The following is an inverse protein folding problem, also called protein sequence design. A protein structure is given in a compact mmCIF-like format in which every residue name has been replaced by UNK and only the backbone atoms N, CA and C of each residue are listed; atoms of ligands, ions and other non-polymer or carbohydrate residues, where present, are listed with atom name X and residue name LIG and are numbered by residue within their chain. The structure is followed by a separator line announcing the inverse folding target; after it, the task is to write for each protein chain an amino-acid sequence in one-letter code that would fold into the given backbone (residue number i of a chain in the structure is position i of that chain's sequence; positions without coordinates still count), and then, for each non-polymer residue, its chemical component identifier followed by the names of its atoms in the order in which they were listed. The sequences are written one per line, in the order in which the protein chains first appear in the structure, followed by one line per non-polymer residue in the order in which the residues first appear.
data_IF_614242746229
#
_entry.id   IF_614242746229
#
_cell.length_a   1.000
_cell.length_b   1.000
_cell.length_c   1.000
_cell.angle_alpha   90.00
_cell.angle_beta   90.00
_cell.angle_gamma   90.00
#
_symmetry.space_group_name_H-M   'P 1'
#
loop_
_entity.id
_entity.type
_entity.pdbx_description
1 polymer ?
#
# COMPACT_ATOMS: atom_id res chain seq x y z
N UNK A 1 9.03 -3.49 -19.85
CA UNK A 1 8.00 -2.28 -19.53
C UNK A 1 8.91 -1.38 -19.96
N UNK A 2 8.51 -0.35 -21.63
CA UNK A 2 9.01 0.81 -21.13
C UNK A 2 9.04 2.05 -20.26
N UNK A 3 9.88 2.85 -20.46
CA UNK A 3 9.76 3.92 -19.60
C UNK A 3 8.48 4.83 -19.35
N UNK A 4 8.37 5.37 -20.63
CA UNK A 4 6.61 5.91 -21.41
C UNK A 4 5.81 5.91 -20.14
N UNK A 5 5.36 4.29 -20.20
CA UNK A 5 4.33 3.78 -18.99
C UNK A 5 4.95 3.46 -17.78
N UNK A 6 5.63 3.06 -17.26
CA UNK A 6 6.78 2.70 -16.24
C UNK A 6 6.51 4.35 -15.07
N UNK A 7 7.15 5.17 -16.34
CA UNK A 7 6.75 6.39 -15.11
C UNK A 7 5.77 6.88 -14.70
N UNK A 8 4.87 6.82 -15.50
CA UNK A 8 3.20 7.51 -14.93
C UNK A 8 2.14 6.62 -13.98
N UNK A 9 2.84 5.47 -14.02
CA UNK A 9 2.09 4.40 -13.38
C UNK A 9 2.78 4.18 -11.65
N UNK A 10 4.15 4.65 -11.44
CA UNK A 10 4.52 5.20 -10.34
C UNK A 10 4.06 6.70 -9.66
N UNK A 11 3.94 7.23 -10.46
CA UNK A 11 3.80 9.04 -10.47
C UNK A 11 2.44 9.18 -9.84
N UNK A 12 1.29 7.95 -10.71
CA UNK A 12 0.11 8.21 -11.05
C UNK A 12 -0.45 7.06 -9.41
N UNK A 13 0.41 6.11 -8.92
CA UNK A 13 0.19 5.87 -7.29
C UNK A 13 1.02 6.19 -6.57
N UNK A 14 2.07 7.25 -6.77
CA UNK A 14 2.36 8.19 -5.27
C UNK A 14 1.25 9.23 -5.16
N UNK A 15 0.29 9.41 -6.15
CA UNK A 15 0.11 10.84 -6.00
C UNK A 15 -1.21 10.09 -4.82
N UNK A 16 -2.16 9.02 -5.41
CA UNK A 16 -3.21 8.21 -4.85
C UNK A 16 -2.81 8.34 -3.58
N UNK A 17 -1.58 7.55 -2.96
CA UNK A 17 -1.31 7.23 -1.39
C UNK A 17 -1.03 8.33 -1.06
N UNK A 18 -0.43 9.56 -1.42
CA UNK A 18 -0.39 11.18 -1.19
C UNK A 18 -1.78 11.36 -0.86
N UNK A 19 -2.95 11.30 -2.02
CA UNK A 19 -4.01 12.31 -1.64
C UNK A 19 -4.97 10.92 -0.38
N UNK A 20 -5.01 10.06 -0.04
CA UNK A 20 -5.44 8.69 0.74
C UNK A 20 -5.35 9.61 2.03
N UNK A 21 -3.37 9.19 2.36
CA UNK A 21 -3.01 9.90 3.42
C UNK A 21 -3.20 11.07 4.10
N UNK A 22 -3.69 12.07 3.55
CA UNK A 22 -4.24 13.52 3.72
C UNK A 22 -5.86 13.75 3.51
N UNK A 23 -6.27 12.75 3.31
CA UNK A 23 -7.86 12.40 3.39
C UNK A 23 -8.47 13.44 2.19
N UNK A 24 -7.87 13.13 1.30
CA UNK A 24 -8.06 13.63 -0.08
C UNK A 24 -8.61 13.21 -0.74
N UNK A 25 -9.89 12.40 -0.54
CA UNK A 25 -10.79 11.25 -0.88
C UNK A 25 -11.05 11.40 -2.55
N UNK A 26 -11.47 12.18 -3.33
CA UNK A 26 -11.85 12.73 -4.69
C UNK A 26 -10.61 12.74 -5.37
N UNK A 27 -9.51 13.16 -5.12
CA UNK A 27 -8.71 13.22 -6.01
C UNK A 27 -7.57 11.64 -5.70
N UNK A 28 -8.00 11.26 -4.62
CA UNK A 28 -7.63 9.73 -4.38
C UNK A 28 -8.04 8.90 -5.20
N UNK A 29 -9.33 8.81 -5.30
CA UNK A 29 -10.05 8.26 -6.44
C UNK A 29 -10.46 8.24 -7.81
N UNK A 30 -9.95 9.65 -7.89
CA UNK A 30 -9.52 10.17 -9.20
C UNK A 30 -8.20 9.44 -9.98
N UNK A 31 -7.31 9.23 -9.17
CA UNK A 31 -5.97 8.65 -9.48
C UNK A 31 -5.96 7.48 -9.52
N UNK A 32 -6.93 6.84 -9.09
CA UNK A 32 -6.96 5.51 -8.89
C UNK A 32 -7.83 5.10 -10.56
N UNK A 33 -8.84 6.13 -11.05
CA UNK A 33 -8.91 5.91 -12.38
C UNK A 33 -7.85 6.10 -13.56
N UNK A 34 -7.36 6.90 -13.52
CA UNK A 34 -6.27 7.52 -14.35
C UNK A 34 -5.14 6.11 -14.15
N UNK A 35 -5.20 5.64 -13.35
CA UNK A 35 -4.07 3.99 -13.13
C UNK A 35 -4.62 3.16 -13.92
N UNK A 36 -5.65 3.13 -13.77
CA UNK A 36 -6.24 2.07 -14.74
C UNK A 36 -6.20 2.42 -15.88
N UNK A 37 -5.90 3.47 -16.79
CA UNK A 37 -5.96 4.03 -18.37
C UNK A 37 -4.32 3.34 -18.48
N UNK A 38 -3.35 3.57 -17.50
CA UNK A 38 -2.07 3.54 -17.73
C UNK A 38 -2.08 1.77 -17.60
N UNK A 39 -2.73 0.67 -16.17
CA UNK A 39 -2.64 -0.40 -16.49
C UNK A 39 -2.98 -0.87 -17.55
N UNK A 40 -3.96 -0.76 -18.49
CA UNK A 40 -4.86 -1.21 -19.60
C UNK A 40 -3.61 -0.74 -20.85
N UNK A 41 -3.42 0.15 -20.62
CA UNK A 41 -2.11 0.83 -21.89
C UNK A 41 -0.70 -0.35 -21.65
N UNK A 42 -0.43 -1.15 -20.65
CA UNK A 42 0.00 -1.58 -20.12
C UNK A 42 0.04 -2.94 -20.65
N UNK A 43 -1.07 -3.42 -20.13
CA UNK A 43 -1.69 -4.96 -20.72
C UNK A 43 -1.48 -4.99 -22.13
N UNK A 44 -2.69 -4.08 -22.84
CA UNK A 44 -2.65 -3.96 -24.31
C UNK A 44 -1.22 -4.32 -25.44
N UNK A 45 -0.26 -3.12 -24.69
CA UNK A 45 0.78 -3.64 -25.21
C UNK A 45 1.86 -4.98 -24.61
N UNK A 46 1.58 -5.42 -23.69
CA UNK A 46 1.92 -6.73 -23.64
C UNK A 46 1.24 -7.64 -24.39
N UNK A 47 0.22 -7.99 -24.52
CA UNK A 47 -0.37 -8.55 -25.31
C UNK A 47 -0.31 -8.59 -26.70
N UNK A 48 -0.24 -7.60 -27.00
CA UNK A 48 -0.29 -6.93 -28.54
C UNK A 48 1.39 -7.83 -29.54
N UNK A 49 2.52 -7.25 -27.96
CA UNK A 49 3.81 -7.27 -28.39
C UNK A 49 4.16 -6.36 -29.26
N UNK A 50 3.37 -4.63 -28.84
CA UNK A 50 4.08 -3.83 -28.81
C UNK A 50 3.42 -2.62 -28.39
N UNK A 51 3.94 -1.83 -27.43
CA UNK A 51 3.51 -1.13 -26.37
C UNK A 51 3.33 0.18 -26.62
N UNK A 52 2.47 0.63 -26.40
CA UNK A 52 2.23 2.48 -26.64
C UNK A 52 3.37 3.41 -26.05
N UNK A 53 3.39 4.46 -26.47
CA UNK A 53 4.78 5.49 -26.35
C UNK A 53 4.26 5.78 -25.11
N UNK A 54 3.16 6.36 -24.64
CA UNK A 54 2.38 6.84 -23.52
C UNK A 54 1.20 5.99 -23.22
N UNK A 55 0.76 6.63 -21.80
CA UNK A 55 -0.74 5.64 -21.66
C UNK A 55 -1.96 6.99 -22.20
N UNK A 56 -2.48 5.99 -22.81
CA UNK A 56 -4.20 6.20 -23.30
C UNK A 56 -5.43 5.67 -22.93
N UNK A 57 -6.30 6.27 -22.80
CA UNK A 57 -7.81 5.77 -22.34
C UNK A 57 -8.39 5.41 -23.72
N UNK A 58 -8.62 3.88 -23.30
CA UNK A 58 -9.71 3.01 -24.62
C UNK A 58 -10.85 4.10 -24.37
N UNK A 59 -11.45 3.95 -25.56
CA UNK A 59 -13.02 4.14 -26.15
C UNK A 59 -14.09 3.75 -25.32
N UNK A 60 -13.72 2.61 -24.67
CA UNK A 60 -14.66 1.76 -23.79
C UNK A 60 -13.71 1.11 -22.50
N UNK A 61 -13.91 1.17 -21.42
CA UNK A 61 -12.89 0.35 -20.14
C UNK A 61 -13.40 -0.88 -20.36
N UNK A 62 -14.71 -1.29 -20.53
CA UNK A 62 -15.50 -2.45 -20.16
C UNK A 62 -15.19 -3.45 -21.04
N UNK A 63 -15.24 -2.74 -22.46
CA UNK A 63 -15.10 -3.82 -23.78
C UNK A 63 -13.37 -4.06 -23.79
N UNK A 64 -12.60 -3.09 -23.72
CA UNK A 64 -11.73 -3.06 -23.81
C UNK A 64 -10.99 -4.22 -22.99
N UNK A 65 -11.00 -4.49 -21.18
CA UNK A 65 -10.90 -5.55 -20.59
C UNK A 65 -11.14 -6.50 -20.91
N UNK A 66 -12.95 -6.96 -21.28
CA UNK A 66 -13.10 -7.96 -22.02
C UNK A 66 -12.34 -8.73 -22.93
N UNK A 67 -12.02 -7.75 -24.10
CA UNK A 67 -10.82 -8.01 -25.13
C UNK A 67 -9.74 -8.73 -24.75
N UNK A 68 -8.81 -8.25 -23.43
CA UNK A 68 -8.05 -8.90 -22.84
C UNK A 68 -8.12 -10.68 -22.52
N UNK A 69 -9.20 -10.77 -22.25
CA UNK A 69 -9.86 -12.19 -21.41
C UNK A 69 -9.70 -13.17 -23.23
N UNK A 70 -9.58 -12.77 -24.01
CA UNK A 70 -9.58 -13.26 -25.64
C UNK A 70 -8.26 -13.59 -26.09
N UNK A 71 -6.81 -13.44 -25.18
CA UNK A 71 -5.62 -13.70 -25.59
C UNK A 71 -5.35 -14.97 -24.97
N UNK A 72 -4.94 -16.14 -25.61
CA UNK A 72 -5.31 -17.08 -25.00
C UNK A 72 -3.49 -17.64 -24.21
N UNK A 73 -2.34 -17.04 -24.83
CA UNK A 73 -0.62 -16.96 -24.56
C UNK A 73 -0.80 -16.93 -23.47
N UNK A 74 -0.84 -15.75 -22.56
CA UNK A 74 -0.71 -14.56 -21.57
C UNK A 74 -1.33 -15.59 -20.14
N UNK A 75 -0.96 -15.01 -19.04
CA UNK A 75 -1.42 -16.13 -17.63
C UNK A 75 -2.59 -15.32 -17.14
N UNK A 76 -3.73 -16.31 -16.32
CA UNK A 76 -4.82 -15.57 -16.09
C UNK A 76 -4.75 -14.36 -15.04
N UNK A 77 -3.56 -13.93 -14.76
CA UNK A 77 -3.37 -12.30 -14.10
C UNK A 77 -3.35 -11.37 -15.28
N UNK A 78 -3.01 -11.30 -16.38
CA UNK A 78 -2.92 -10.38 -17.40
C UNK A 78 -4.57 -10.27 -18.15
N UNK A 79 -4.73 -11.77 -18.18
CA UNK A 79 -5.83 -11.90 -19.03
C UNK A 79 -7.16 -11.35 -18.18
N UNK A 80 -7.42 -11.60 -17.32
CA UNK A 80 -8.57 -12.23 -15.99
C UNK A 80 -8.43 -10.93 -14.94
N UNK A 81 -7.84 -11.00 -14.15
CA UNK A 81 -7.76 -10.65 -12.80
C UNK A 81 -7.13 -9.73 -12.92
N UNK A 82 -6.18 -8.34 -13.43
CA UNK A 82 -5.91 -7.60 -13.43
C UNK A 82 -7.01 -6.57 -14.63
N UNK A 83 -7.52 -6.82 -15.54
CA UNK A 83 -8.39 -6.64 -16.06
C UNK A 83 -10.24 -6.57 -15.22
N UNK A 84 -10.17 -7.10 -14.87
CA UNK A 84 -11.49 -7.32 -13.69
C UNK A 84 -11.59 -6.26 -12.45
N UNK A 85 -10.01 -6.25 -11.93
CA UNK A 85 -10.07 -5.06 -10.89
C UNK A 85 -9.83 -3.97 -11.89
N UNK A 86 -9.19 -3.47 -12.99
CA UNK A 86 -9.69 -2.60 -13.37
C UNK A 86 -11.40 -2.17 -13.70
N UNK A 87 -11.86 -2.90 -13.85
CA UNK A 87 -13.35 -2.87 -14.02
C UNK A 87 -13.45 -1.96 -12.81
N UNK A 88 -13.75 -3.00 -11.65
CA UNK A 88 -14.76 -2.74 -10.22
C UNK A 88 -13.85 -1.09 -9.98
N UNK A 89 -12.05 -0.67 -9.83
CA UNK A 89 -11.78 0.60 -9.70
C UNK A 89 -12.35 1.37 -10.88
N UNK A 90 -12.39 1.20 -11.71
CA UNK A 90 -13.00 2.59 -13.00
C UNK A 90 -14.77 2.92 -12.98
N UNK A 91 -15.55 1.62 -12.04
CA UNK A 91 -16.58 1.79 -11.67
C UNK A 91 -16.68 2.45 -10.73
N UNK A 92 -16.26 2.61 -9.19
CA UNK A 92 -16.12 3.84 -8.00
C UNK A 92 -15.92 4.90 -8.67
N UNK A 93 -14.98 5.01 -9.88
CA UNK A 93 -14.57 6.46 -10.49
C UNK A 93 -15.38 7.59 -11.14
N UNK A 94 -16.33 6.39 -11.73
CA UNK A 94 -17.47 6.95 -12.88
C UNK A 94 -18.50 7.25 -12.18
N UNK A 95 -18.80 6.40 -10.83
CA UNK A 95 -20.16 6.58 -9.99
C UNK A 95 -20.13 7.27 -8.95
N UNK A 96 -19.16 7.76 -8.74
CA UNK A 96 -19.29 8.77 -7.32
C UNK A 96 -19.20 10.19 -6.95
N UNK A 97 -19.46 10.81 -8.32
CA UNK A 97 -18.80 12.18 -8.30
C UNK A 97 -17.03 12.74 -8.69
N UNK A 98 -16.59 11.71 -8.81
CA UNK A 98 -14.88 11.51 -8.82
C UNK A 98 -14.93 12.36 -10.33
N UNK A 99 -15.68 12.07 -11.26
CA UNK A 99 -15.01 11.99 -12.73
C UNK A 99 -16.37 12.96 -13.49
N UNK A 100 -17.53 13.28 -13.07
CA UNK A 100 -18.20 13.90 -13.33
C UNK A 100 -19.57 14.22 -12.21
N UNK A 101 -19.71 15.43 -12.30
CA UNK A 101 -20.93 15.92 -11.41
C UNK A 101 -22.34 15.50 -11.85
N UNK A 102 -22.86 15.25 -11.20
CA UNK A 102 -24.20 14.43 -10.84
C UNK A 102 -24.33 12.73 -9.96
N UNK A 103 -23.44 12.57 -9.65
CA UNK A 103 -23.61 11.05 -9.05
C UNK A 103 -24.56 11.06 -7.59
N UNK A 104 -25.07 10.21 -6.99
CA UNK A 104 -25.96 10.19 -5.65
C UNK A 104 -25.22 10.00 -4.62
N UNK A 105 -23.71 9.84 -4.69
CA UNK A 105 -22.59 9.71 -3.78
C UNK A 105 -21.50 10.50 -3.73
N UNK A 106 -21.12 10.95 -2.56
CA UNK A 106 -19.76 11.74 -2.91
C UNK A 106 -18.70 10.91 -2.51
N UNK A 107 -17.24 11.55 -2.94
CA UNK A 107 -15.87 10.96 -2.59
C UNK A 107 -16.09 10.26 -1.50
N UNK A 108 -15.57 9.53 -0.81
CA UNK A 108 -15.54 9.07 0.51
C UNK A 108 -14.49 8.34 1.18
N UNK A 109 -14.07 8.05 2.48
CA UNK A 109 -12.83 7.05 3.32
C UNK A 109 -13.04 5.81 2.74
N UNK A 110 -14.40 5.31 2.64
CA UNK A 110 -15.07 4.34 2.36
C UNK A 110 -14.22 3.68 0.56
N UNK A 111 -14.62 4.15 -0.19
CA UNK A 111 -14.62 3.86 -1.60
C UNK A 111 -12.89 4.37 -1.55
N UNK A 112 -12.49 5.36 -1.35
CA UNK A 112 -11.10 5.28 -1.36
C UNK A 112 -10.03 4.42 -1.01
N UNK A 113 -10.35 3.57 0.46
CA UNK A 113 -9.93 2.25 0.94
C UNK A 113 -9.93 1.00 -0.11
N UNK A 114 -11.12 0.82 -0.72
CA UNK A 114 -11.38 -0.08 -1.68
C UNK A 114 -9.93 0.29 -3.05
N UNK A 115 -10.32 1.65 -3.24
CA UNK A 115 -9.37 1.79 -4.28
C UNK A 115 -7.99 1.51 -4.68
N UNK A 116 -7.42 2.39 -2.45
CA UNK A 116 -6.25 2.38 -2.55
C UNK A 116 -5.68 0.52 -2.60
N UNK A 117 -7.02 -0.37 -1.72
CA UNK A 117 -6.31 -1.16 -1.22
C UNK A 117 -6.44 -2.16 -2.77
N UNK A 118 -7.18 -2.14 -3.96
CA UNK A 118 -7.46 -2.86 -5.37
C UNK A 118 -5.99 -2.03 -5.95
N UNK A 119 -5.92 -0.73 -5.98
CA UNK A 119 -4.23 -0.53 -6.72
C UNK A 119 -2.89 -0.87 -6.04
N UNK A 120 -2.81 -0.98 -4.73
CA UNK A 120 -2.02 -1.77 -4.25
C UNK A 120 -1.74 -3.36 -4.82
N UNK A 121 -2.86 -4.14 -5.01
CA UNK A 121 -3.26 -5.49 -5.42
C UNK A 121 -2.57 -5.38 -6.88
N UNK A 122 -3.02 -4.49 -7.40
CA UNK A 122 -2.95 -4.10 -8.85
C UNK A 122 -1.04 -3.88 -9.42
N UNK A 123 -0.30 -3.20 -8.42
CA UNK A 123 0.93 -2.96 -8.57
C UNK A 123 1.78 -3.68 -8.14
N UNK A 124 1.70 -4.89 -7.18
CA UNK A 124 1.93 -5.77 -6.46
C UNK A 124 1.87 -7.07 -8.01
N UNK A 125 0.61 -7.74 -8.49
CA UNK A 125 0.61 -7.99 -9.44
C UNK A 125 1.29 -7.46 -10.73
N UNK A 126 1.60 -6.40 -11.26
CA UNK A 126 2.08 -5.94 -12.20
C UNK A 126 4.01 -6.17 -11.89
N UNK A 127 4.22 -6.20 -10.85
CA UNK A 127 5.36 -6.68 -10.07
C UNK A 127 6.14 -8.18 -10.46
N UNK A 128 4.69 -9.36 -9.98
CA UNK A 128 4.96 -10.46 -10.60
C UNK A 128 4.92 -11.23 -11.87
N UNK A 129 4.32 -9.61 -12.67
CA UNK A 129 4.09 -9.97 -14.03
C UNK A 129 5.60 -9.56 -14.58
N UNK A 130 6.18 -8.49 -14.51
CA UNK A 130 7.34 -7.90 -14.87
C UNK A 130 8.44 -7.73 -14.61
N UNK A 131 8.56 -8.53 -13.08
CA UNK A 131 9.65 -8.82 -12.54
C UNK A 131 10.64 -9.40 -13.29
N UNK A 132 12.15 -8.32 -13.96
CA UNK A 132 13.36 -8.83 -14.00
C UNK A 132 13.95 -9.21 -12.96
N UNK A 133 13.41 -9.18 -11.60
CA UNK A 133 14.72 -9.61 -10.18
C UNK A 133 14.04 -10.74 -9.75
N UNK A 134 14.73 -11.40 -8.87
CA UNK A 134 14.56 -12.60 -8.28
C UNK A 134 12.96 -12.36 -6.94
N UNK A 135 12.59 -13.65 -7.03
CA UNK A 135 11.26 -13.87 -6.79
C UNK A 135 11.14 -12.92 -5.02
N UNK A 136 12.36 -13.41 -4.49
CA UNK A 136 12.03 -12.82 -3.15
C UNK A 136 12.25 -11.60 -3.07
N UNK A 137 12.99 -10.61 -4.20
CA UNK A 137 12.82 -9.21 -4.16
C UNK A 137 11.44 -8.42 -4.72
N UNK A 138 11.20 -9.26 -5.67
CA UNK A 138 9.37 -8.88 -5.98
C UNK A 138 8.45 -9.04 -5.21
N UNK A 139 8.98 -9.87 -4.11
CA UNK A 139 7.84 -10.47 -2.89
C UNK A 139 8.19 -9.50 -1.50
N UNK A 140 9.09 -8.94 -1.56
CA UNK A 140 9.32 -7.55 -0.61
C UNK A 140 8.91 -6.41 -1.16
N UNK A 141 8.94 -6.01 -2.16
CA UNK A 141 8.15 -5.05 -2.91
C UNK A 141 6.50 -5.11 -2.79
N UNK A 142 5.78 -6.43 -3.19
CA UNK A 142 4.76 -6.30 -2.96
C UNK A 142 4.25 -6.21 -1.54
N UNK A 143 5.51 -6.52 -0.87
CA UNK A 143 5.31 -7.11 1.13
C UNK A 143 4.68 -5.12 1.30
N UNK A 144 5.77 -3.92 0.89
CA UNK A 144 6.13 -3.39 1.27
C UNK A 144 4.42 -2.17 0.79
N UNK A 145 4.06 -2.42 -0.70
CA UNK A 145 3.23 -1.86 -1.16
C UNK A 145 1.60 -2.06 -0.37
N UNK A 146 1.55 -3.52 0.24
CA UNK A 146 0.58 -4.02 1.02
C UNK A 146 0.39 -2.76 2.62
N UNK A 147 1.66 -2.45 2.72
CA UNK A 147 1.76 -2.18 4.35
C UNK A 147 0.65 -1.33 4.54
N UNK A 148 0.13 -1.24 6.29
CA UNK A 148 -0.87 -0.70 6.40
C UNK A 148 -0.30 0.96 6.92
N UNK A 149 -0.76 1.86 6.11
CA UNK A 149 -0.65 2.94 6.20
C UNK A 149 -0.99 3.90 7.80
N UNK A 150 -0.70 3.74 9.08
CA UNK A 150 -1.03 4.47 10.09
C UNK A 150 -1.03 6.16 9.99
N UNK A 151 -2.02 6.69 9.67
CA UNK A 151 -1.46 8.13 9.72
C UNK A 151 -0.68 8.87 11.42
N UNK A 152 -0.69 7.79 12.21
CA UNK A 152 -0.25 8.32 13.49
C UNK A 152 2.12 8.39 13.24
N UNK A 153 1.69 7.57 12.26
CA UNK A 153 3.31 7.56 11.42
C UNK A 153 3.82 7.96 10.64
N UNK A 154 4.96 8.95 10.71
CA UNK A 154 5.10 9.59 9.88
C UNK A 154 6.89 8.80 9.30
N UNK A 155 7.22 8.35 8.13
CA UNK A 155 8.32 8.18 7.38
C UNK A 155 9.03 9.85 6.67
N UNK A 156 10.16 9.73 7.96
CA UNK A 156 11.02 10.44 7.36
C UNK A 156 12.53 10.37 7.28
N UNK A 157 13.11 10.40 6.11
CA UNK A 157 14.90 10.46 6.37
C UNK A 157 15.32 8.63 7.15
N UNK A 158 14.46 8.01 6.72
CA UNK A 158 14.98 6.69 6.79
C UNK A 158 14.27 6.11 8.40
N UNK A 159 13.97 7.36 8.81
CA UNK A 159 12.88 6.93 10.54
C UNK A 159 11.60 7.00 10.59
N UNK A 160 10.80 6.18 11.58
CA UNK A 160 9.28 6.00 11.53
C UNK A 160 9.24 7.15 12.40
N UNK A 161 8.27 8.38 12.70
CA UNK A 161 8.04 8.81 14.04
C UNK A 161 6.47 8.87 14.04
N UNK A 162 6.27 8.76 15.04
CA UNK A 162 5.05 8.69 15.64
C UNK A 162 4.70 9.99 16.74
N UNK A 163 3.71 10.53 15.63
CA UNK A 163 3.01 11.88 15.82
C UNK A 163 1.67 11.73 16.87
N UNK A 164 1.60 10.91 17.72
CA UNK A 164 0.77 10.77 18.71
C UNK A 164 1.50 11.15 20.23
N UNK A 165 1.30 11.95 21.31
CA UNK A 165 1.22 11.38 22.51
C UNK A 165 1.37 10.47 23.26
N UNK A 166 1.60 9.11 22.93
CA UNK A 166 1.49 7.65 23.01
C UNK A 166 2.76 7.36 24.44
N UNK A 167 2.22 6.90 25.11
CA UNK A 167 3.44 5.91 26.33
C UNK A 167 4.51 5.14 25.16
N UNK A 168 6.04 4.99 25.98
CA UNK A 168 7.22 4.51 24.97
C UNK A 168 6.51 2.98 24.45
N UNK A 169 5.56 2.28 25.32
CA UNK A 169 5.00 0.86 25.17
C UNK A 169 4.44 1.37 23.90
N UNK A 170 3.46 1.93 24.01
CA UNK A 170 2.44 2.02 22.46
C UNK A 170 2.63 2.52 21.32
N UNK A 171 4.07 3.55 21.06
CA UNK A 171 4.66 4.45 20.45
C UNK A 171 5.11 2.76 19.99
N UNK A 172 5.99 1.96 20.80
CA UNK A 172 7.03 0.95 20.53
C UNK A 172 6.21 -0.39 19.36
N UNK A 173 4.89 -0.40 19.96
CA UNK A 173 4.07 -1.50 19.41
C UNK A 173 3.52 -0.78 18.03
N UNK A 174 2.83 0.21 18.28
CA UNK A 174 2.43 0.88 16.66
C UNK A 174 3.66 1.43 15.49
N UNK A 175 4.80 1.25 15.95
CA UNK A 175 6.14 1.42 14.90
C UNK A 175 6.15 -0.10 14.95
N UNK A 176 6.01 -1.03 15.34
CA UNK A 176 6.05 -2.54 15.13
C UNK A 176 5.12 -2.82 14.13
N UNK A 177 3.98 -2.29 14.65
CA UNK A 177 2.35 -3.18 13.54
C UNK A 177 2.31 -2.54 12.32
N UNK A 178 3.21 -1.20 12.25
CA UNK A 178 3.32 -0.45 10.90
C UNK A 178 4.55 -1.12 9.87
N UNK A 179 5.07 -2.41 10.41
CA UNK A 179 5.86 -3.18 9.64
C UNK A 179 5.93 -4.04 9.23
N UNK A 180 6.03 -4.98 8.35
CA UNK A 180 5.91 -6.39 8.12
C UNK A 180 7.20 -7.66 8.85
N UNK A 181 7.85 -7.11 9.70
CA UNK A 181 8.72 -7.87 10.27
C UNK A 181 9.40 -7.45 11.24
N UNK A 182 10.25 -8.09 11.92
CA UNK A 182 11.20 -7.96 13.43
C UNK A 182 12.43 -6.11 13.23
N UNK A 183 12.14 -5.92 13.42
CA UNK A 183 12.64 -3.81 14.15
C UNK A 183 14.17 -4.05 14.67
N UNK A 184 15.11 -3.96 14.56
CA UNK A 184 16.25 -3.74 15.37
C UNK A 184 15.71 -2.45 16.56
N UNK A 185 16.57 -2.59 17.41
CA UNK A 185 15.95 -2.28 18.91
C UNK A 185 16.60 -0.44 18.98
N UNK A 186 18.21 0.01 17.77
CA UNK A 186 18.47 0.96 17.69
C UNK A 186 17.47 2.14 16.61
N UNK A 187 16.79 1.26 15.64
CA UNK A 187 15.79 1.51 14.83
C UNK A 187 14.36 1.89 15.66
N UNK A 188 13.93 0.87 16.87
CA UNK A 188 13.18 1.45 17.62
C UNK A 188 13.29 2.72 18.28
N UNK A 189 14.49 2.37 18.99
CA UNK A 189 14.81 4.14 20.15
C UNK A 189 14.93 5.39 19.09
N UNK A 190 15.41 5.26 18.23
CA UNK A 190 15.31 6.77 17.04
C UNK A 190 14.17 6.88 17.01
N UNK A 191 13.28 5.67 16.63
CA UNK A 191 11.45 6.04 16.01
C UNK A 191 10.46 6.73 17.08
N UNK A 192 10.68 6.08 18.81
CA UNK A 192 10.26 6.36 20.06
C UNK A 192 10.62 7.83 20.55
N UNK A 193 11.72 8.09 20.04
CA UNK A 193 12.94 8.66 20.74
C UNK A 193 12.59 8.82 22.39
N UNK A 194 13.31 7.37 22.54
CA UNK A 194 13.62 7.38 24.38
C UNK A 194 15.12 7.42 24.28
N UNK A 195 15.27 8.09 24.87
CA UNK A 195 17.02 8.02 25.68
C UNK A 195 17.39 7.47 26.28
N UNK A 196 17.19 6.46 26.87
CA UNK A 196 17.68 5.21 27.41
C UNK A 196 17.43 4.12 27.07
N UNK A 197 19.02 3.69 26.77
CA UNK A 197 18.48 2.44 25.81
C UNK A 197 18.49 1.01 26.72
N UNK A 198 19.47 1.05 27.76
CA UNK A 198 19.65 0.07 28.94
C UNK A 198 17.92 -0.15 29.74
N UNK A 199 17.30 1.02 29.83
CA UNK A 199 15.90 0.69 30.26
C UNK A 199 15.02 0.95 29.99
N UNK A 200 14.49 1.31 28.03
CA UNK A 200 14.32 0.95 27.28
C UNK A 200 13.49 -0.78 27.01
N UNK A 201 15.13 -1.42 26.62
CA UNK A 201 15.15 -3.42 26.77
C UNK A 201 14.69 -3.82 27.81
N UNK A 202 14.77 -3.20 29.21
CA UNK A 202 14.51 -3.71 30.39
C UNK A 202 13.26 -3.56 30.85
N UNK A 203 12.30 -2.49 30.87
CA UNK A 203 11.06 -1.96 30.82
C UNK A 203 10.11 -1.73 29.94
N UNK A 204 9.94 -1.71 28.85
CA UNK A 204 9.27 -1.45 27.66
C UNK A 204 9.23 -2.75 27.09
N UNK A 205 10.60 -3.16 26.62
CA UNK A 205 10.60 -4.07 25.60
C UNK A 205 10.74 -5.75 25.99
N UNK A 206 11.06 -6.35 27.28
CA UNK A 206 10.97 -6.96 28.10
C UNK A 206 9.74 -7.31 29.10
N UNK A 207 8.98 -6.25 29.07
CA UNK A 207 7.64 -6.43 30.08
C UNK A 207 6.40 -6.55 29.00
N UNK A 208 6.91 -6.10 27.48
CA UNK A 208 5.93 -6.19 26.54
C UNK A 208 6.12 -7.28 25.86
N UNK A 209 7.30 -8.00 26.15
CA UNK A 209 7.48 -9.25 25.51
C UNK A 209 6.74 -10.24 26.83
N UNK A 210 6.86 -10.32 28.24
CA UNK A 210 6.32 -10.78 29.13
C UNK A 210 4.88 -10.82 28.95
N UNK A 211 4.20 -9.49 28.89
CA UNK A 211 2.86 -9.37 28.68
C UNK A 211 2.49 -10.04 26.64
N UNK A 212 3.43 -10.95 26.49
CA UNK A 212 2.95 -11.01 25.22
C UNK A 212 2.39 -10.43 23.75
N UNK A 213 3.02 -8.96 24.02
CA UNK A 213 2.66 -8.23 22.89
C UNK A 213 3.57 -7.92 21.86
N UNK A 214 4.86 -8.42 22.38
CA UNK A 214 6.07 -8.52 21.27
C UNK A 214 6.88 -9.58 21.60
N UNK A 215 7.24 -10.51 20.53
CA UNK A 215 8.54 -10.84 20.70
C UNK A 215 10.10 -10.31 20.72
N UNK A 216 10.50 -9.98 21.70
CA UNK A 216 12.11 -9.29 21.76
C UNK A 216 12.95 -10.23 22.22
N UNK A 217 13.96 -10.59 20.80
CA UNK A 217 15.26 -11.42 20.74
C UNK A 217 16.83 -10.67 21.34
N UNK A 218 16.87 -11.07 22.22
CA UNK A 218 17.54 -10.12 23.27
C UNK A 218 19.39 -10.56 22.36
N UNK A 219 19.28 -11.62 21.67
CA UNK A 219 20.46 -11.84 21.21
C UNK A 219 20.59 -11.21 19.98
N UNK A 220 19.65 -11.12 19.00
CA UNK A 220 19.97 -10.39 17.83
C UNK A 220 19.54 -8.87 18.37
N UNK A 221 18.85 -8.30 18.98
CA UNK A 221 18.64 -7.26 19.50
C UNK A 221 17.77 -6.40 18.36
N UNK A 222 16.73 -7.41 18.62
CA UNK A 222 15.86 -7.18 17.58
C UNK A 222 13.90 -7.21 18.16
N UNK A 223 12.94 -6.76 17.87
CA UNK A 223 11.50 -7.03 18.34
C UNK A 223 11.06 -6.86 17.43
N UNK A 224 9.79 -7.57 17.52
CA UNK A 224 8.61 -8.03 15.99
C UNK A 224 6.92 -8.06 17.12
N UNK A 225 6.31 -7.41 16.68
CA UNK A 225 4.63 -7.36 17.02
C UNK A 225 4.27 -9.22 17.13
N UNK A 226 3.27 -8.90 18.15
CA UNK A 226 2.68 -10.53 18.29
C UNK A 226 1.69 -10.06 17.62
N UNK A 227 0.25 -11.74 17.25
CA UNK A 227 -1.14 -10.74 16.92
C UNK A 227 -1.80 -10.32 18.26
N UNK A 228 -1.58 -10.51 19.80
CA UNK A 228 -1.63 -10.23 20.59
C UNK A 228 -1.45 -8.98 20.82
N UNK A 229 -0.26 -8.36 20.14
CA UNK A 229 -0.04 -6.53 20.40
C UNK A 229 -0.30 -6.34 19.01
N UNK A 230 -0.58 -6.46 17.99
CA UNK A 230 -1.71 -6.18 17.00
C UNK A 230 -2.94 -5.92 17.32
N UNK A 231 -3.50 -6.83 18.07
CA UNK A 231 -5.31 -6.36 18.56
C UNK A 231 -4.96 -5.23 19.70
N UNK A 232 -3.77 -5.41 20.47
CA UNK A 232 -3.66 -4.19 21.54
C UNK A 232 -3.65 -2.75 20.59
N UNK A 233 -2.86 -2.43 19.71
CA UNK A 233 -2.48 -1.17 18.90
C UNK A 233 -4.23 -1.41 18.19
N UNK A 234 -4.95 -2.26 17.51
CA UNK A 234 -6.18 -1.50 17.29
C UNK A 234 -7.20 -1.80 18.03
N UNK A 235 -7.24 -2.04 19.23
CA UNK A 235 -8.09 -1.72 19.94
C UNK A 235 -7.69 -0.71 21.11
N UNK A 236 -6.80 -0.18 21.12
CA UNK A 236 -6.30 0.88 22.68
C UNK A 236 -5.46 1.76 22.28
N UNK A 237 -4.41 1.86 21.06
CA UNK A 237 -3.92 3.12 20.28
C UNK A 237 -4.48 3.71 19.33
N UNK A 238 -4.95 5.55 19.40
CA UNK A 238 -5.20 6.08 19.06
C UNK A 238 -4.89 5.90 17.53
N UNK A 239 -5.02 5.16 16.47
CA UNK A 239 -4.47 5.55 15.37
C UNK A 239 -4.60 6.47 14.29
N UNK A 240 -5.66 7.42 14.70
CA UNK A 240 -5.49 8.76 13.82
C UNK A 240 -5.26 9.76 14.87
N UNK A 241 -5.38 11.35 14.11
CA UNK A 241 -4.65 12.15 14.29
C UNK A 241 -5.55 13.22 14.53
#
# INVERSE_FOLDING_TARGET
MPEGLRRPLLEEYNKLAKHYRESRWEPAELNGGKLCEIVYSILKGHVDGAFAATPYKPSNMVDACRDLEKATSFPRSVRIQIPRMLLALYEIRNNRNVGHVGADVDPNHMDASVVLGMVKWVMAELVRIFHGTSTEEATQVVESLTERSLPILWRVGGITRVLAPLTAKDKTLAVLYGVPGPLDVKSLLASVEYGNSSRYRATVLKDAHREHLLHFDTKADTAQISPLGSRYVEERVALEI
#
